data_IF_410024170837
#
_entry.id   IF_410024170837
#
_cell.length_a   1.000
_cell.length_b   1.000
_cell.length_c   1.000
_cell.angle_alpha   90.00
_cell.angle_beta   90.00
_cell.angle_gamma   90.00
#
_symmetry.space_group_name_H-M   'P 1'
#
loop_
_entity.id
_entity.type
_entity.pdbx_description
1 polymer ?
#
# COMPACT_ATOMS: atom_id res chain seq x y z
N UNK A 1 19.23 -28.01 -42.94
CA UNK A 1 17.04 -27.35 -42.62
C UNK A 1 16.13 -28.70 -42.28
N UNK A 2 15.66 -28.62 -41.45
CA UNK A 2 14.78 -29.78 -41.18
C UNK A 2 13.35 -29.13 -42.15
N UNK A 3 12.88 -29.75 -42.69
CA UNK A 3 11.60 -29.39 -44.14
C UNK A 3 10.39 -28.89 -42.90
N UNK A 4 9.47 -29.28 -44.47
CA UNK A 4 8.13 -28.59 -43.62
C UNK A 4 7.45 -29.03 -42.13
N UNK A 5 7.63 -30.48 -41.82
CA UNK A 5 7.69 -30.86 -40.95
C UNK A 5 8.44 -30.31 -39.72
N UNK A 6 9.47 -29.94 -40.05
CA UNK A 6 9.94 -29.44 -38.37
C UNK A 6 9.22 -27.97 -38.41
N UNK A 7 8.41 -27.09 -39.45
CA UNK A 7 7.92 -25.78 -39.12
C UNK A 7 6.49 -26.19 -38.80
N UNK A 8 5.67 -27.07 -39.20
CA UNK A 8 4.54 -27.68 -38.51
C UNK A 8 4.98 -28.03 -37.31
N UNK A 9 5.69 -28.83 -36.58
CA UNK A 9 6.37 -28.60 -35.56
C UNK A 9 6.33 -27.73 -34.56
N UNK A 10 7.12 -26.73 -34.99
CA UNK A 10 7.22 -24.93 -34.23
C UNK A 10 6.36 -24.63 -34.00
N UNK A 11 5.01 -25.25 -35.40
CA UNK A 11 4.10 -24.12 -35.23
C UNK A 11 3.27 -24.25 -33.79
N UNK A 12 2.87 -26.13 -34.03
CA UNK A 12 2.41 -26.53 -32.86
C UNK A 12 2.87 -25.78 -31.87
N UNK A 13 4.38 -26.46 -31.50
CA UNK A 13 5.14 -25.92 -30.07
C UNK A 13 4.22 -24.61 -30.06
N UNK A 14 4.21 -23.68 -30.68
CA UNK A 14 4.12 -22.09 -30.49
C UNK A 14 2.84 -21.60 -30.36
N UNK A 15 1.91 -22.29 -30.61
CA UNK A 15 0.36 -22.28 -30.40
C UNK A 15 0.08 -23.17 -28.80
N UNK A 16 0.57 -24.43 -29.21
CA UNK A 16 0.12 -24.99 -27.70
C UNK A 16 0.72 -24.25 -26.61
N UNK A 17 2.28 -23.72 -26.87
CA UNK A 17 2.63 -23.20 -25.63
C UNK A 17 2.27 -22.08 -24.42
N UNK A 18 1.59 -21.02 -24.86
CA UNK A 18 0.71 -20.22 -24.36
C UNK A 18 -0.60 -20.72 -24.11
N UNK A 19 -1.16 -21.73 -24.76
CA UNK A 19 -2.64 -22.56 -24.37
C UNK A 19 -2.62 -22.83 -23.41
N UNK A 20 -1.42 -23.85 -22.99
CA UNK A 20 -1.10 -24.91 -22.23
C UNK A 20 -0.88 -23.96 -20.92
N UNK A 21 -0.17 -23.18 -21.35
CA UNK A 21 0.24 -22.06 -20.39
C UNK A 21 -0.75 -21.41 -19.29
N UNK A 22 -1.61 -20.96 -20.00
CA UNK A 22 -2.79 -20.21 -19.79
C UNK A 22 -3.54 -21.37 -19.07
N UNK A 23 -3.76 -22.53 -19.83
CA UNK A 23 -4.59 -23.24 -18.68
C UNK A 23 -4.46 -23.56 -16.98
N UNK A 24 -3.06 -23.88 -17.59
CA UNK A 24 -2.27 -23.89 -15.94
C UNK A 24 -2.23 -23.42 -15.17
N UNK A 25 -2.13 -21.85 -15.77
CA UNK A 25 -1.74 -20.67 -15.02
C UNK A 25 -3.40 -19.50 -14.48
N UNK A 26 -3.74 -19.57 -15.60
CA UNK A 26 -4.98 -18.97 -16.06
C UNK A 26 -6.06 -18.86 -15.25
N UNK A 27 -6.29 -20.08 -15.17
CA UNK A 27 -7.89 -20.58 -14.74
C UNK A 27 -7.74 -20.64 -12.62
N UNK A 28 -6.25 -20.38 -11.87
CA UNK A 28 -6.13 -20.51 -10.77
C UNK A 28 -5.17 -19.20 -10.21
N UNK A 29 -5.48 -18.02 -11.19
CA UNK A 29 -4.44 -16.89 -10.44
C UNK A 29 -4.36 -16.75 -9.04
N UNK A 30 -6.30 -16.29 -9.13
CA UNK A 30 -6.29 -15.45 -7.84
C UNK A 30 -6.07 -16.43 -6.26
N UNK A 31 -6.53 -17.94 -6.13
CA UNK A 31 -5.98 -18.88 -5.59
C UNK A 31 -4.54 -18.79 -5.34
N UNK A 32 -3.36 -19.63 -6.41
CA UNK A 32 -2.01 -18.95 -6.31
C UNK A 32 -1.47 -18.30 -5.64
N UNK A 33 -1.66 -16.81 -6.10
CA UNK A 33 -1.01 -15.47 -6.04
C UNK A 33 -1.89 -14.67 -5.19
N UNK A 34 -3.01 -15.07 -4.51
CA UNK A 34 -3.57 -13.85 -3.42
C UNK A 34 -2.46 -14.20 -2.26
N UNK A 35 -2.33 -13.14 -1.69
CA UNK A 35 -1.80 -12.94 -0.57
C UNK A 35 -2.98 -12.48 0.77
N UNK A 36 -2.95 -13.67 1.57
CA UNK A 36 -4.02 -13.76 2.65
C UNK A 36 -3.13 -12.43 3.33
N UNK A 37 -4.30 -11.56 3.89
CA UNK A 37 -4.32 -10.59 4.78
C UNK A 37 -3.69 -9.13 4.30
N UNK A 38 -3.43 -9.34 2.95
CA UNK A 38 -2.86 -8.19 1.97
C UNK A 38 -2.89 -6.87 2.65
N UNK A 39 -4.51 -6.77 2.90
CA UNK A 39 -4.94 -5.05 3.29
C UNK A 39 -4.47 -5.38 5.10
N UNK A 40 -4.52 -4.38 5.67
CA UNK A 40 -4.62 -3.90 7.05
C UNK A 40 -6.06 -4.61 7.38
N UNK A 41 -6.05 -5.29 8.85
CA UNK A 41 -7.51 -5.33 9.19
C UNK A 41 -7.85 -4.47 9.12
N UNK A 42 -9.24 -4.02 9.69
CA UNK A 42 -9.76 -2.67 10.14
C UNK A 42 -9.54 -2.43 11.63
N UNK A 43 -8.90 -3.53 12.30
CA UNK A 43 -8.63 -2.78 13.82
C UNK A 43 -7.18 -2.39 13.84
N UNK A 44 -6.43 -2.26 12.42
CA UNK A 44 -5.08 -1.85 12.47
C UNK A 44 -5.35 -0.56 11.85
N UNK A 45 -6.28 0.06 11.31
CA UNK A 45 -6.78 1.20 10.76
C UNK A 45 -6.92 2.46 11.72
N UNK A 46 -6.78 3.20 11.98
CA UNK A 46 -7.67 4.57 12.62
C UNK A 46 -8.92 4.69 12.56
N UNK A 47 -9.69 4.28 13.47
CA UNK A 47 -10.95 4.35 13.69
C UNK A 47 -11.35 6.23 14.14
N UNK A 48 -12.13 6.81 12.54
CA UNK A 48 -12.33 7.96 12.85
C UNK A 48 -13.42 7.78 13.49
N UNK A 49 -13.50 8.77 14.96
CA UNK A 49 -14.72 8.99 15.53
C UNK A 49 -16.05 9.23 15.05
N UNK A 50 -17.03 8.87 15.05
CA UNK A 50 -18.48 9.34 14.15
C UNK A 50 -19.10 9.88 15.34
N UNK A 51 -19.35 9.76 16.84
CA UNK A 51 -20.20 10.71 17.53
C UNK A 51 -19.70 11.98 17.91
N UNK A 52 -20.47 13.11 17.84
CA UNK A 52 -20.26 14.01 17.62
C UNK A 52 -19.29 14.28 19.32
N UNK A 53 -19.94 13.93 20.30
CA UNK A 53 -18.81 14.22 21.45
C UNK A 53 -17.39 13.72 21.75
N UNK A 54 -17.34 12.39 20.70
CA UNK A 54 -16.59 11.74 20.67
C UNK A 54 -15.22 12.61 19.90
N UNK A 55 -15.96 13.23 18.83
CA UNK A 55 -15.36 13.78 17.81
C UNK A 55 -14.57 15.56 18.73
N UNK A 56 -15.52 16.02 19.57
CA UNK A 56 -15.12 16.83 20.42
C UNK A 56 -13.71 17.04 21.05
N UNK A 57 -13.98 15.87 21.89
CA UNK A 57 -13.18 15.31 23.28
C UNK A 57 -11.30 15.07 22.00
N UNK A 58 -11.53 14.43 20.89
CA UNK A 58 -10.74 13.94 20.37
C UNK A 58 -9.55 15.44 19.93
N UNK A 59 -10.90 16.25 19.22
CA UNK A 59 -10.25 17.63 18.92
C UNK A 59 -9.62 18.06 20.07
N UNK A 60 -10.06 18.56 21.34
CA UNK A 60 -9.53 18.94 22.20
C UNK A 60 -8.44 18.34 22.90
N UNK A 61 -8.15 16.80 22.87
CA UNK A 61 -6.40 16.29 22.58
C UNK A 61 -6.02 16.97 21.32
N UNK A 62 -6.31 16.72 20.50
CA UNK A 62 -5.31 17.46 19.52
C UNK A 62 -4.98 18.97 19.54
N UNK A 63 -5.74 19.71 19.69
CA UNK A 63 -5.73 21.49 20.67
C UNK A 63 -4.22 20.93 21.26
N UNK A 64 -4.34 20.71 22.39
CA UNK A 64 -3.72 20.56 23.79
C UNK A 64 -1.91 19.94 22.90
N UNK A 65 -1.86 19.17 22.15
CA UNK A 65 -1.08 18.34 21.64
C UNK A 65 0.01 19.37 20.70
N UNK A 66 -0.83 20.64 20.03
CA UNK A 66 -0.29 21.09 19.07
C UNK A 66 0.83 22.44 20.12
N UNK A 67 -0.55 22.79 20.84
CA UNK A 67 0.28 23.93 22.14
C UNK A 67 1.50 23.42 22.67
N UNK A 68 0.87 22.29 23.28
CA UNK A 68 2.44 21.75 23.83
C UNK A 68 3.66 21.70 22.69
N UNK A 69 3.75 21.41 22.16
CA UNK A 69 4.76 21.26 20.89
C UNK A 69 4.79 22.36 20.38
N UNK A 70 4.42 23.61 20.04
CA UNK A 70 4.14 25.38 19.84
C UNK A 70 5.04 25.40 20.85
N UNK A 71 5.20 25.40 22.35
CA UNK A 71 5.62 25.81 23.64
C UNK A 71 6.94 25.02 23.74
N UNK A 72 7.26 23.72 23.71
CA UNK A 72 8.10 23.34 23.35
C UNK A 72 9.42 24.02 22.33
N UNK A 73 8.46 24.08 21.15
CA UNK A 73 9.49 25.35 19.99
C UNK A 73 9.69 26.56 20.19
N UNK A 74 9.32 26.74 21.48
CA UNK A 74 9.37 28.41 22.15
C UNK A 74 10.59 28.01 22.67
N UNK A 75 10.43 27.37 23.97
CA UNK A 75 11.16 26.86 24.46
C UNK A 75 12.56 26.64 24.26
N UNK A 76 12.83 25.36 23.18
CA UNK A 76 14.13 25.00 22.47
C UNK A 76 14.36 26.15 21.57
N UNK A 77 13.53 27.38 20.78
CA UNK A 77 13.98 28.05 19.78
C UNK A 77 14.10 29.94 20.27
N UNK A 78 14.04 29.66 21.34
CA UNK A 78 13.63 30.91 22.24
C UNK A 78 15.26 31.63 22.28
N UNK A 79 16.32 30.87 21.76
CA UNK A 79 17.80 31.25 21.23
C UNK A 79 18.19 31.67 19.71
N UNK A 80 17.35 31.40 18.72
CA UNK A 80 17.68 31.79 17.34
C UNK A 80 16.98 33.12 16.70
N UNK A 81 16.99 33.72 17.39
CA UNK A 81 16.52 35.06 17.59
C UNK A 81 17.47 36.68 17.33
N UNK A 82 18.95 36.43 17.35
CA UNK A 82 19.13 37.24 17.74
C UNK A 82 21.18 36.95 16.96
N UNK A 83 21.51 36.62 16.01
CA UNK A 83 22.66 36.75 15.55
C UNK A 83 22.53 36.77 14.19
N UNK A 84 22.63 38.17 13.36
CA UNK A 84 22.65 38.73 12.04
C UNK A 84 22.61 40.05 11.75
N UNK A 85 23.62 40.81 12.37
CA UNK A 85 24.15 41.73 12.03
C UNK A 85 25.43 41.72 11.57
#
# INVERSE_FOLDING_TARGET
>A
MGGPNLEVFKFGLYVMFPIAFMYYYGINLDKRFAVPDFWPRPEQTNRIPFEKDEIHSELERLRRKRLELRNRRLEEGGDVGGKGA
#
